data_IF_937994563603
#
_entry.id   IF_937994563603
#
_cell.length_a   1.000
_cell.length_b   1.000
_cell.length_c   1.000
_cell.angle_alpha   90.00
_cell.angle_beta   90.00
_cell.angle_gamma   90.00
#
_symmetry.space_group_name_H-M   'P 1'
#
loop_
_entity.id
_entity.type
_entity.pdbx_description
1 polymer ?
#
# COMPACT_ATOMS: atom_id res chain seq x y z
N UNK A 1 -13.74 19.70 -10.55
CA UNK A 1 -13.29 18.35 -10.49
C UNK A 1 -13.36 18.25 -8.77
N UNK A 2 -13.11 19.24 -8.11
CA UNK A 2 -13.11 19.33 -6.38
C UNK A 2 -14.48 19.33 -6.10
N UNK A 3 -15.30 20.05 -6.56
CA UNK A 3 -16.64 19.62 -6.55
C UNK A 3 -17.02 18.38 -6.76
N UNK A 4 -17.10 17.67 -7.56
CA UNK A 4 -17.95 16.42 -8.20
C UNK A 4 -17.25 15.57 -7.64
N UNK A 5 -16.13 15.96 -6.56
CA UNK A 5 -15.53 14.77 -6.14
C UNK A 5 -16.43 14.77 -4.42
N UNK A 6 -16.36 15.85 -3.74
CA UNK A 6 -17.04 16.60 -2.39
C UNK A 6 -18.71 15.74 -2.81
N UNK A 7 -19.11 15.91 -3.62
CA UNK A 7 -20.41 15.41 -4.13
C UNK A 7 -20.87 13.29 -4.49
N UNK A 8 -19.35 13.20 -5.08
CA UNK A 8 -18.96 11.91 -5.19
C UNK A 8 -19.30 11.08 -3.10
N UNK A 9 -18.77 11.72 -2.53
CA UNK A 9 -18.78 11.21 -1.25
C UNK A 9 -19.28 11.40 -0.33
N UNK A 10 -19.90 12.17 -0.63
CA UNK A 10 -21.99 12.94 -0.02
C UNK A 10 -22.43 11.74 -0.08
N UNK A 11 -22.51 10.81 -1.39
CA UNK A 11 -23.36 9.81 -1.70
C UNK A 11 -23.14 8.68 -1.07
N UNK A 12 -22.14 8.40 -0.24
CA UNK A 12 -21.41 6.82 0.22
C UNK A 12 -21.25 6.00 -0.82
N UNK A 13 -20.51 6.46 -2.11
CA UNK A 13 -20.61 5.48 -2.93
C UNK A 13 -19.09 5.32 -2.75
N UNK A 14 -18.29 6.34 -2.17
CA UNK A 14 -16.92 6.28 -2.27
C UNK A 14 -16.25 6.17 -0.54
N UNK A 15 -15.73 4.95 -0.13
CA UNK A 15 -15.43 4.61 1.12
C UNK A 15 -13.79 5.19 1.07
N UNK A 16 -13.32 5.22 0.41
CA UNK A 16 -11.71 5.60 0.26
C UNK A 16 -10.78 6.35 -0.84
N UNK A 17 -10.25 7.22 -0.30
CA UNK A 17 -9.64 8.09 -1.48
C UNK A 17 -7.74 8.14 -1.03
N UNK A 18 -7.36 8.32 -2.71
CA UNK A 18 -5.66 8.39 -2.75
C UNK A 18 -5.81 9.53 -3.21
N UNK A 19 -4.75 10.31 -2.13
CA UNK A 19 -4.08 12.17 -2.62
C UNK A 19 -2.82 11.62 -2.71
N UNK A 20 -1.96 11.42 -4.42
CA UNK A 20 -0.81 11.45 -4.51
C UNK A 20 -0.23 13.16 -4.33
N UNK A 21 1.01 13.25 -3.96
CA UNK A 21 1.44 14.44 -3.22
C UNK A 21 3.20 14.19 -3.81
N UNK A 22 3.52 15.74 -4.48
CA UNK A 22 5.12 15.89 -4.65
C UNK A 22 5.83 15.78 -3.21
N UNK A 23 5.66 16.05 -1.74
CA UNK A 23 5.83 16.26 -0.57
C UNK A 23 6.53 18.09 -0.91
N UNK A 24 6.74 18.35 -1.31
CA UNK A 24 7.26 19.99 -1.73
C UNK A 24 6.18 21.15 -2.25
N UNK A 25 5.42 21.04 -2.37
CA UNK A 25 3.97 21.85 -2.04
C UNK A 25 3.03 21.63 -0.98
N UNK A 26 2.54 22.37 -0.26
CA UNK A 26 1.50 22.30 0.29
C UNK A 26 0.18 22.69 0.18
N UNK A 27 0.47 23.84 -0.16
CA UNK A 27 -0.62 24.60 -0.53
C UNK A 27 -1.84 24.20 -1.85
N UNK A 28 -1.36 23.39 -2.49
CA UNK A 28 -1.91 22.29 -3.10
C UNK A 28 -2.65 20.86 -2.20
N UNK A 29 -2.29 21.03 -1.35
CA UNK A 29 -2.76 19.94 -0.53
C UNK A 29 -4.03 20.73 0.41
N UNK A 30 -3.20 21.55 1.04
CA UNK A 30 -4.68 22.11 1.79
C UNK A 30 -5.69 22.76 0.77
N UNK A 31 -5.41 23.28 -0.25
CA UNK A 31 -6.78 23.83 -1.04
C UNK A 31 -7.59 22.76 -1.96
N UNK A 32 -7.00 21.20 -2.02
CA UNK A 32 -7.76 19.76 -2.45
C UNK A 32 -8.45 19.71 -1.30
N UNK A 33 -7.47 19.71 0.22
CA UNK A 33 -8.54 19.18 1.57
C UNK A 33 -9.63 20.27 2.13
N UNK A 34 -9.46 21.06 1.78
CA UNK A 34 -10.30 22.52 2.39
C UNK A 34 -11.43 22.01 0.92
N UNK A 35 -10.84 22.11 0.17
CA UNK A 35 -12.11 21.56 -0.98
C UNK A 35 -12.89 20.30 -1.14
N UNK A 36 -12.70 19.15 -0.01
CA UNK A 36 -13.23 17.95 0.50
C UNK A 36 -14.25 18.53 1.44
N UNK A 37 -13.75 19.34 2.35
CA UNK A 37 -14.69 20.40 3.04
C UNK A 37 -15.38 18.63 4.50
N UNK A 38 -16.33 18.92 4.77
CA UNK A 38 -17.90 18.41 5.82
C UNK A 38 -17.13 17.02 5.11
N UNK A 39 -16.85 16.64 3.44
CA UNK A 39 -17.27 15.03 2.70
C UNK A 39 -16.69 14.27 3.21
N UNK A 40 -15.35 14.36 3.72
CA UNK A 40 -14.30 13.52 4.45
C UNK A 40 -14.90 12.66 5.43
N UNK A 41 -15.96 13.28 5.94
CA UNK A 41 -16.34 12.43 7.25
C UNK A 41 -17.21 10.76 6.60
N UNK A 42 -17.67 10.87 5.40
CA UNK A 42 -18.02 9.29 5.09
C UNK A 42 -17.03 8.58 4.41
N UNK A 43 -15.79 9.16 3.99
CA UNK A 43 -14.63 8.23 4.21
C UNK A 43 -14.22 6.75 5.10
N UNK A 44 -13.76 5.97 5.03
CA UNK A 44 -13.48 5.48 6.35
C UNK A 44 -12.09 5.07 5.64
N UNK A 45 -11.14 5.45 4.85
CA UNK A 45 -9.74 5.40 4.68
C UNK A 45 -9.40 7.12 3.80
N UNK A 46 -8.27 7.22 4.14
CA UNK A 46 -8.04 8.11 3.28
C UNK A 46 -6.50 7.98 3.11
N UNK A 47 -5.87 7.57 1.88
CA UNK A 47 -4.30 7.17 1.48
C UNK A 47 -3.57 8.49 0.98
N UNK A 48 -2.91 9.03 1.78
CA UNK A 48 -1.52 9.83 1.31
C UNK A 48 -0.24 9.70 0.87
N UNK A 49 -0.28 9.30 -1.11
CA UNK A 49 1.11 9.25 -0.96
C UNK A 49 1.83 10.09 -1.20
N UNK A 50 3.33 9.84 -1.26
CA UNK A 50 4.83 10.53 -0.97
C UNK A 50 6.07 10.06 -1.34
N UNK A 51 6.69 10.68 -2.26
CA UNK A 51 8.25 10.11 -2.29
C UNK A 51 8.63 10.24 -1.33
N UNK A 52 10.28 9.66 -1.57
CA UNK A 52 11.21 9.47 -0.89
C UNK A 52 12.18 11.18 -0.97
N UNK A 53 11.56 12.12 -0.20
CA UNK A 53 12.02 13.11 -0.17
C UNK A 53 13.64 13.37 0.74
N UNK A 54 14.26 12.60 1.06
CA UNK A 54 15.03 12.69 2.09
C UNK A 54 14.47 13.30 3.49
N UNK A 55 15.05 14.71 4.34
CA UNK A 55 15.40 14.97 5.28
C UNK A 55 13.99 15.64 5.45
N UNK A 56 13.06 16.14 4.45
CA UNK A 56 11.89 16.67 4.09
C UNK A 56 10.74 16.21 4.19
N UNK A 57 11.36 14.86 4.25
CA UNK A 57 9.47 13.58 4.22
C UNK A 57 9.09 13.52 5.23
N UNK A 58 9.04 13.67 6.48
CA UNK A 58 8.49 14.20 7.91
C UNK A 58 8.24 15.44 8.24
N UNK A 59 9.24 16.31 7.80
CA UNK A 59 8.60 17.57 7.83
C UNK A 59 7.07 18.12 6.94
N UNK A 60 7.25 17.20 5.71
CA UNK A 60 6.15 17.63 5.04
C UNK A 60 4.70 16.24 5.37
N UNK A 61 4.89 15.37 5.73
CA UNK A 61 3.75 14.49 6.61
C UNK A 61 3.01 15.42 7.78
N UNK A 62 3.74 15.71 8.52
CA UNK A 62 3.44 16.62 9.44
C UNK A 62 2.68 17.88 9.31
N UNK A 63 3.12 18.29 8.36
CA UNK A 63 2.51 19.32 7.75
C UNK A 63 1.13 19.20 6.95
N UNK A 64 1.31 18.32 5.93
CA UNK A 64 0.22 18.15 5.79
C UNK A 64 -1.08 17.17 6.83
N UNK A 65 -0.50 16.21 7.53
CA UNK A 65 -1.20 15.95 8.69
C UNK A 65 -1.87 16.82 9.32
N UNK A 66 -1.56 17.79 10.05
CA UNK A 66 -1.85 19.16 10.95
C UNK A 66 -3.14 19.98 10.08
N UNK A 67 -2.98 20.02 8.74
CA UNK A 67 -3.95 20.50 7.99
C UNK A 67 -5.20 19.44 7.87
N UNK A 68 -4.94 18.13 7.98
CA UNK A 68 -5.45 16.98 8.13
C UNK A 68 -6.32 16.65 9.15
N UNK A 69 -6.21 16.51 10.50
CA UNK A 69 -5.94 16.30 11.80
C UNK A 69 -7.68 16.92 12.15
N UNK A 70 -7.92 18.32 12.09
CA UNK A 70 -8.95 18.69 12.23
C UNK A 70 -10.22 18.06 11.96
N UNK A 71 -10.60 17.27 10.67
CA UNK A 71 -11.25 16.97 9.98
C UNK A 71 -11.17 15.56 9.44
N UNK A 72 -10.21 14.60 9.94
CA UNK A 72 -9.87 13.17 9.42
C UNK A 72 -10.48 12.78 10.88
N UNK A 73 -11.68 11.75 10.22
CA UNK A 73 -12.32 10.79 10.97
C UNK A 73 -12.21 9.57 10.71
N UNK A 74 -11.14 9.32 10.12
CA UNK A 74 -11.25 7.82 9.30
C UNK A 74 -9.59 7.22 9.56
N UNK A 75 -9.37 6.12 8.85
CA UNK A 75 -7.97 6.03 9.23
C UNK A 75 -7.03 6.43 8.01
N UNK A 76 -5.86 6.83 8.15
CA UNK A 76 -5.01 7.51 7.98
C UNK A 76 -4.06 6.84 7.20
N UNK A 77 -3.64 6.45 5.74
CA UNK A 77 -2.61 6.04 5.33
C UNK A 77 -1.52 6.29 4.55
N UNK A 78 -0.39 6.02 4.95
CA UNK A 78 0.74 7.23 4.20
C UNK A 78 1.45 6.10 3.70
N UNK A 79 1.22 6.06 1.73
CA UNK A 79 2.04 5.60 1.06
C UNK A 79 3.22 5.92 0.79
N UNK A 80 4.13 4.77 0.76
CA UNK A 80 5.46 5.30 0.68
C UNK A 80 6.37 5.07 -0.82
N UNK A 81 5.86 5.87 -2.06
CA UNK A 81 5.84 5.92 -3.13
C UNK A 81 7.13 5.79 -3.47
N UNK A 82 7.96 5.81 -2.76
CA UNK A 82 9.41 5.94 -3.08
C UNK A 82 10.10 6.70 -4.28
N UNK A 83 11.02 6.23 -4.80
CA UNK A 83 11.56 7.33 -6.32
C UNK A 83 10.10 7.53 -7.03
N UNK A 84 9.84 8.76 -7.77
CA UNK A 84 9.01 8.96 -9.02
C UNK A 84 9.13 8.30 -9.86
N UNK A 85 8.21 7.55 -10.56
CA UNK A 85 8.23 6.66 -11.08
C UNK A 85 9.06 6.91 -12.42
N UNK A 86 9.82 5.88 -12.19
CA UNK A 86 11.30 5.04 -12.76
C UNK A 86 11.10 4.18 -13.77
N UNK A 87 9.84 3.44 -13.95
CA UNK A 87 9.86 2.30 -14.31
C UNK A 87 10.19 1.33 -13.87
N UNK A 88 11.51 1.69 -13.03
CA UNK A 88 12.24 0.30 -12.67
C UNK A 88 11.56 -0.48 -11.84
N UNK A 89 11.14 -1.72 -11.78
CA UNK A 89 10.40 -2.66 -10.92
C UNK A 89 11.19 -3.78 -10.36
N UNK A 90 12.64 -3.43 -10.60
CA UNK A 90 13.75 -4.82 -10.48
C UNK A 90 14.77 -4.42 -8.65
N UNK A 91 15.44 -5.10 -8.60
CA UNK A 91 15.71 -5.45 -7.19
C UNK A 91 16.54 -4.15 -6.62
N UNK A 92 16.84 -3.35 -7.43
CA UNK A 92 17.72 -1.52 -6.91
C UNK A 92 16.82 -1.01 -6.56
N UNK A 93 15.42 -1.29 -7.00
CA UNK A 93 14.21 -0.36 -6.67
C UNK A 93 13.24 -1.06 -5.33
N UNK A 94 13.62 -2.06 -5.29
CA UNK A 94 13.19 -2.46 -3.93
C UNK A 94 14.01 -2.66 -2.80
N UNK A 95 15.12 -2.22 -3.20
CA UNK A 95 16.46 -1.74 -1.43
C UNK A 95 16.13 -0.73 -1.33
N UNK A 96 15.86 0.32 -2.18
CA UNK A 96 15.42 1.97 -1.82
C UNK A 96 13.94 2.18 -1.58
N UNK A 97 12.84 1.43 -1.59
CA UNK A 97 11.49 1.75 -1.11
C UNK A 97 12.12 0.40 0.64
N UNK A 98 12.12 -0.56 0.73
CA UNK A 98 13.01 -0.60 2.25
C UNK A 98 13.52 0.02 2.64
N UNK A 99 14.41 0.68 2.42
CA UNK A 99 15.68 1.88 2.72
C UNK A 99 14.66 3.12 3.38
N UNK A 100 13.94 3.50 3.02
CA UNK A 100 12.60 4.52 3.05
C UNK A 100 11.96 4.00 4.07
N UNK A 101 11.51 2.55 3.82
CA UNK A 101 10.68 2.34 4.83
C UNK A 101 10.96 2.13 6.59
N UNK A 102 12.46 1.68 6.34
CA UNK A 102 13.45 1.34 7.43
C UNK A 102 13.72 2.71 8.50
N UNK A 103 13.96 3.86 7.15
CA UNK A 103 13.33 5.22 7.83
C UNK A 103 12.50 5.85 8.51
N UNK A 104 11.51 5.78 7.94
CA UNK A 104 10.54 6.28 8.31
C UNK A 104 9.57 5.64 9.73
N UNK A 105 9.89 4.19 9.86
CA UNK A 105 9.17 3.23 11.20
C UNK A 105 10.25 3.60 11.74
N UNK A 106 11.66 3.90 11.89
CA UNK A 106 12.28 4.22 13.18
C UNK A 106 12.40 5.82 13.70
N UNK A 107 11.24 6.68 12.46
CA UNK A 107 11.36 7.98 13.43
C UNK A 107 10.22 8.39 14.42
N UNK A 108 10.45 9.15 15.26
CA UNK A 108 9.81 8.83 16.40
C UNK A 108 8.92 10.53 15.79
N UNK A 109 8.96 10.96 15.41
CA UNK A 109 8.57 12.57 15.05
C UNK A 109 7.56 12.08 13.65
N UNK A 110 7.16 11.17 12.99
CA UNK A 110 6.44 11.31 12.14
C UNK A 110 4.72 11.35 12.88
N UNK A 111 3.71 11.56 11.71
CA UNK A 111 2.79 11.73 12.31
C UNK A 111 2.15 10.45 12.09
N UNK A 112 0.85 10.58 13.39
CA UNK A 112 -0.11 9.01 13.09
C UNK A 112 -0.49 8.89 12.05
N UNK A 113 -0.66 7.57 11.44
CA UNK A 113 -1.66 6.50 10.47
C UNK A 113 -0.38 5.20 10.17
N UNK A 114 -0.98 4.52 9.39
CA UNK A 114 -0.31 3.35 8.80
C UNK A 114 0.83 3.59 7.82
N UNK A 115 1.69 2.51 7.61
CA UNK A 115 2.67 2.68 6.49
C UNK A 115 2.10 1.59 5.29
N UNK A 116 2.37 1.99 4.09
CA UNK A 116 2.48 1.07 3.10
C UNK A 116 3.33 1.27 1.88
N UNK A 117 4.01 0.74 1.99
CA UNK A 117 5.02 0.50 0.59
C UNK A 117 4.07 0.47 -0.07
N UNK A 118 4.34 1.38 -1.52
CA UNK A 118 3.93 1.21 -2.55
C UNK A 118 4.27 1.50 -4.04
N UNK A 119 5.74 2.06 -4.18
CA UNK A 119 6.69 2.27 -5.14
C UNK A 119 7.71 1.29 -4.58
N UNK A 120 8.12 0.77 -6.08
CA UNK A 120 9.54 0.11 -6.11
C UNK A 120 8.98 -1.39 -5.71
N UNK A 121 7.67 -1.68 -5.52
CA UNK A 121 7.51 -3.18 -4.90
C UNK A 121 7.42 -4.48 -5.76
N UNK A 122 8.15 -5.43 -5.21
CA UNK A 122 7.94 -6.24 -6.00
C UNK A 122 7.63 -7.58 -5.45
N UNK A 123 8.53 -9.05 -5.98
CA UNK A 123 8.53 -10.04 -5.37
C UNK A 123 9.22 -10.39 -4.25
N UNK A 124 10.40 -9.83 -4.29
CA UNK A 124 11.14 -9.64 -2.85
C UNK A 124 10.82 -8.65 -1.82
N UNK A 125 9.99 -7.83 -1.90
CA UNK A 125 9.84 -6.78 -0.90
C UNK A 125 9.48 -7.62 0.43
N UNK A 126 8.31 -8.55 0.49
CA UNK A 126 7.73 -9.37 1.89
C UNK A 126 9.46 -9.76 2.08
N UNK A 127 10.06 -10.41 1.76
CA UNK A 127 11.14 -10.97 2.23
C UNK A 127 12.28 -10.20 2.77
N UNK A 128 12.46 -8.62 2.14
CA UNK A 128 13.20 -7.46 2.31
C UNK A 128 13.03 -6.84 3.68
N UNK A 129 11.32 -6.95 3.86
CA UNK A 129 10.60 -6.12 5.25
C UNK A 129 11.34 -7.14 6.25
N UNK A 130 10.41 -8.44 6.00
CA UNK A 130 10.97 -9.46 7.12
C UNK A 130 12.65 -9.55 7.50
N UNK A 131 13.25 -9.15 6.71
CA UNK A 131 14.71 -9.40 7.42
C UNK A 131 15.05 -7.88 7.91
N UNK A 132 14.37 -6.63 7.84
CA UNK A 132 14.65 -5.46 8.51
C UNK A 132 13.78 -5.40 9.98
N UNK A 133 12.61 -6.70 9.96
CA UNK A 133 12.07 -6.71 11.00
C UNK A 133 10.61 -5.76 10.99
N UNK A 134 10.01 -5.33 10.20
CA UNK A 134 9.28 -4.01 9.90
C UNK A 134 8.18 -4.77 9.42
N UNK A 135 8.22 -6.34 9.09
CA UNK A 135 6.99 -6.85 8.53
C UNK A 135 6.34 -8.53 9.08
N UNK A 136 5.32 -8.08 9.93
CA UNK A 136 4.97 -9.88 10.24
C UNK A 136 4.27 -10.21 9.64
N UNK A 137 4.08 -11.24 9.18
CA UNK A 137 2.99 -11.92 8.50
C UNK A 137 2.57 -12.84 10.08
N UNK A 138 1.57 -13.14 10.26
CA UNK A 138 1.00 -13.72 11.31
C UNK A 138 1.06 -14.96 11.40
N UNK A 139 2.05 -15.81 11.47
CA UNK A 139 2.22 -17.26 11.40
C UNK A 139 1.65 -17.68 12.73
N UNK A 140 0.35 -17.78 13.09
CA UNK A 140 0.14 -18.43 14.05
C UNK A 140 0.87 -19.86 14.06
N UNK A 141 1.91 -20.02 15.00
CA UNK A 141 1.88 -21.15 15.59
C UNK A 141 1.34 -21.05 16.46
N UNK A 142 0.92 -22.50 16.45
CA UNK A 142 -0.16 -23.56 17.92
C UNK A 142 1.15 -23.66 18.13
N UNK A 143 1.84 -22.81 19.46
CA UNK A 143 2.50 -23.12 19.64
C UNK A 143 1.82 -23.47 21.59
N UNK A 144 1.44 -24.40 21.60
CA UNK A 144 0.31 -25.16 23.09
C UNK A 144 1.40 -25.07 24.19
N UNK A 145 2.01 -23.57 24.44
CA UNK A 145 2.58 -23.31 25.76
C UNK A 145 1.75 -22.62 26.66
N UNK A 146 0.57 -22.71 26.89
CA UNK A 146 -0.38 -21.95 28.19
C UNK A 146 0.68 -22.12 29.82
N UNK A 147 1.37 -20.94 29.81
CA UNK A 147 1.50 -20.01 30.68
C UNK A 147 2.73 -18.99 31.21
N UNK A 148 2.77 -17.63 29.98
CA UNK A 148 3.75 -16.84 30.62
C UNK A 148 2.45 -15.44 30.59
N UNK A 149 1.79 -15.46 32.00
CA UNK A 149 1.69 -13.45 32.33
C UNK A 149 1.76 -12.44 31.26
N UNK A 150 0.49 -11.87 31.03
CA UNK A 150 0.03 -10.67 30.82
C UNK A 150 0.95 -9.61 31.51
N UNK A 151 2.24 -9.36 30.26
CA UNK A 151 2.26 -7.96 30.44
C UNK A 151 3.25 -7.77 29.49
N UNK A 152 2.60 -7.95 28.10
CA UNK A 152 3.58 -7.09 26.81
C UNK A 152 2.67 -6.75 26.31
N UNK A 153 2.35 -5.65 26.61
CA UNK A 153 1.60 -4.51 25.13
C UNK A 153 2.60 -4.33 24.83
N UNK A 154 3.57 -4.80 24.25
CA UNK A 154 5.01 -4.09 23.52
C UNK A 154 4.53 -4.73 22.39
N UNK A 155 3.68 -5.72 21.99
CA UNK A 155 3.68 -6.72 21.19
C UNK A 155 3.95 -6.31 19.80
N UNK A 156 5.19 -5.71 19.37
CA UNK A 156 5.30 -6.00 17.76
C UNK A 156 4.80 -5.70 16.77
N UNK A 157 3.71 -4.69 16.86
CA UNK A 157 3.04 -3.47 15.67
C UNK A 157 3.99 -3.80 14.66
N UNK A 158 4.11 -4.76 13.59
CA UNK A 158 4.34 -4.10 12.53
C UNK A 158 4.43 -2.88 11.95
N UNK A 159 5.92 -2.14 11.84
CA UNK A 159 5.69 -0.71 11.54
C UNK A 159 5.43 -0.49 9.87
N UNK A 160 5.25 -1.50 9.31
CA UNK A 160 4.73 -1.32 7.73
C UNK A 160 3.24 -2.15 7.89
N UNK A 161 1.83 -1.69 7.68
CA UNK A 161 0.45 -2.09 8.13
C UNK A 161 0.26 -2.67 6.33
N UNK A 162 0.83 -2.58 5.41
CA UNK A 162 0.92 -3.12 4.37
C UNK A 162 1.80 -2.73 2.88
N UNK A 163 1.08 -3.71 1.58
CA UNK A 163 2.46 -3.75 0.35
C UNK A 163 1.57 -3.73 -0.75
N UNK A 164 1.32 -2.20 -1.50
CA UNK A 164 0.87 -2.30 -3.18
C UNK A 164 1.64 -2.67 -4.06
N UNK A 165 1.04 -3.58 -4.37
CA UNK A 165 2.01 -3.86 -6.01
C UNK A 165 0.86 -3.26 -7.32
N UNK A 166 1.53 -1.97 -7.90
CA UNK A 166 1.33 -1.33 -8.47
C UNK A 166 2.02 -2.21 -10.41
N UNK A 167 3.13 -1.66 -10.85
CA UNK A 167 3.88 -2.35 -11.70
C UNK A 167 4.22 -3.84 -11.77
N UNK A 168 4.58 -3.79 -10.75
CA UNK A 168 5.17 -5.55 -10.53
C UNK A 168 3.92 -6.21 -10.65
N UNK A 169 2.96 -6.30 -10.28
CA UNK A 169 1.43 -7.00 -10.68
C UNK A 169 0.77 -6.51 -12.13
N UNK A 170 1.51 -5.77 -12.53
CA UNK A 170 0.76 -5.85 -14.41
C UNK A 170 1.68 -6.35 -14.83
N UNK A 171 3.08 -6.14 -14.75
CA UNK A 171 4.21 -7.08 -15.14
C UNK A 171 3.48 -8.53 -14.91
N UNK A 172 3.09 -8.99 -14.10
CA UNK A 172 2.88 -10.61 -13.82
C UNK A 172 1.62 -10.84 -14.76
N UNK A 173 1.04 -10.22 -14.29
CA UNK A 173 -0.64 -10.48 -14.92
C UNK A 173 -0.30 -9.89 -16.69
N UNK A 174 0.27 -8.95 -17.23
CA UNK A 174 0.56 -8.76 -18.57
C UNK A 174 1.27 -10.01 -19.37
N UNK A 175 1.77 -10.95 -18.57
CA UNK A 175 2.70 -12.02 -19.32
C UNK A 175 1.62 -12.72 -19.74
N UNK A 176 0.68 -13.35 -18.30
CA UNK A 176 -0.34 -14.04 -19.36
C UNK A 176 -1.57 -13.36 -20.07
N UNK A 177 -1.42 -12.17 -20.47
CA UNK A 177 -2.49 -11.45 -21.29
C UNK A 177 -1.53 -11.27 -22.76
N UNK A 178 -0.07 -11.14 -22.71
CA UNK A 178 0.55 -11.49 -23.85
C UNK A 178 0.72 -12.99 -24.31
N UNK A 179 0.67 -13.92 -23.75
CA UNK A 179 0.68 -15.15 -23.67
C UNK A 179 -0.48 -15.52 -24.60
N UNK A 180 -2.37 -15.15 -23.99
CA UNK A 180 -3.55 -15.33 -24.50
C UNK A 180 -3.34 -14.31 -25.89
N UNK A 181 -2.79 -13.13 -26.05
CA UNK A 181 -2.78 -12.42 -27.79
C UNK A 181 -2.29 -13.09 -28.44
N UNK A 182 -0.91 -13.91 -27.97
CA UNK A 182 -0.01 -14.41 -29.44
C UNK A 182 -1.09 -15.89 -29.50
N UNK A 183 -1.97 -16.05 -29.01
CA UNK A 183 -2.32 -17.78 -29.04
C UNK A 183 -3.70 -17.07 -29.99
N UNK A 184 -4.74 -16.40 -29.28
CA UNK A 184 -5.60 -16.16 -29.59
C UNK A 184 -6.17 -14.65 -30.42
N UNK A 185 -5.03 -13.86 -29.98
CA UNK A 185 -5.65 -12.29 -30.67
C UNK A 185 -5.80 -11.25 -29.99
N UNK A 186 -6.85 -10.24 -30.83
CA UNK A 186 -7.13 -9.63 -29.40
C UNK A 186 -8.61 -10.21 -28.89
N UNK A 187 -8.34 -10.78 -27.95
CA UNK A 187 -9.11 -11.48 -26.80
C UNK A 187 -9.59 -11.18 -25.43
N UNK A 188 -10.92 -11.25 -24.86
CA UNK A 188 -11.10 -10.97 -23.79
C UNK A 188 -10.80 -12.08 -22.56
N UNK A 189 -10.35 -11.94 -21.75
CA UNK A 189 -9.51 -12.88 -20.98
C UNK A 189 -10.44 -13.99 -20.45
N UNK A 190 -11.69 -13.12 -19.83
CA UNK A 190 -12.86 -13.62 -19.52
C UNK A 190 -13.38 -14.55 -20.30
N UNK A 191 -13.09 -14.77 -21.72
CA UNK A 191 -13.63 -15.71 -22.14
C UNK A 191 -12.33 -17.18 -22.80
N UNK A 192 -11.66 -17.08 -21.94
CA UNK A 192 -10.20 -17.86 -21.77
C UNK A 192 -9.71 -18.31 -20.59
N UNK A 193 -10.93 -19.76 -19.92
CA UNK A 193 -10.76 -19.45 -18.54
C UNK A 193 -9.61 -20.20 -18.17
N UNK A 194 -8.93 -20.95 -18.94
CA UNK A 194 -7.12 -21.35 -18.44
C UNK A 194 -6.59 -20.41 -18.14
N UNK A 195 -6.61 -19.03 -19.02
CA UNK A 195 -5.61 -18.47 -19.03
C UNK A 195 -6.13 -16.98 -18.18
N UNK A 196 -7.35 -17.10 -17.77
CA UNK A 196 -8.02 -16.58 -16.62
C UNK A 196 -7.76 -17.01 -14.78
N UNK A 197 -7.51 -18.75 -15.11
CA UNK A 197 -7.34 -19.19 -13.67
C UNK A 197 -5.70 -18.93 -13.55
N UNK A 198 -4.89 -18.96 -14.68
CA UNK A 198 -3.48 -18.17 -15.09
C UNK A 198 -2.97 -17.32 -14.01
N UNK A 199 -4.00 -16.26 -14.51
CA UNK A 199 -3.67 -14.58 -14.20
C UNK A 199 -3.88 -14.78 -12.60
N UNK A 200 -4.85 -15.35 -12.09
CA UNK A 200 -5.53 -15.69 -10.84
C UNK A 200 -4.81 -16.09 -9.71
N UNK A 201 -4.01 -17.08 -10.13
CA UNK A 201 -3.02 -17.57 -9.41
C UNK A 201 -1.87 -17.08 -9.46
N UNK A 202 -1.31 -16.18 -10.53
CA UNK A 202 -0.15 -15.22 -10.38
C UNK A 202 -0.25 -13.81 -9.62
N UNK A 203 -1.96 -13.66 -9.32
CA UNK A 203 -2.43 -12.70 -8.59
C UNK A 203 -2.32 -12.76 -6.85
N UNK A 204 -3.02 -14.29 -6.83
CA UNK A 204 -2.82 -14.45 -5.48
C UNK A 204 -1.47 -14.67 -4.82
N UNK A 205 -0.55 -15.76 -5.73
CA UNK A 205 0.44 -15.82 -5.34
C UNK A 205 0.90 -14.17 -4.61
N UNK A 206 0.99 -13.41 -5.51
CA UNK A 206 2.01 -12.42 -5.13
C UNK A 206 1.19 -12.20 -3.93
N UNK A 207 -0.19 -11.67 -3.58
CA UNK A 207 -1.04 -10.89 -2.54
C UNK A 207 -0.46 -12.24 -1.20
N UNK A 208 -0.56 -13.24 -1.59
CA UNK A 208 -0.29 -14.23 -0.52
C UNK A 208 0.70 -14.51 0.30
N UNK A 209 1.90 -13.88 -0.08
CA UNK A 209 2.85 -13.32 0.52
C UNK A 209 2.95 -12.46 1.75
N UNK A 210 1.57 -11.62 1.30
CA UNK A 210 1.39 -10.32 2.22
C UNK A 210 0.22 -10.94 3.17
N UNK A 211 -0.88 -11.69 2.76
CA UNK A 211 -2.07 -11.64 3.30
C UNK A 211 -2.23 -13.34 4.40
N UNK A 212 -1.06 -13.54 4.10
CA UNK A 212 -1.02 -15.34 4.50
C UNK A 212 -2.42 -16.36 4.34
N UNK A 213 -2.83 -16.47 2.81
CA UNK A 213 -3.90 -17.17 2.26
C UNK A 213 -2.62 -18.46 2.33
N UNK A 214 -3.80 -19.46 2.77
CA UNK A 214 -4.01 -20.72 2.11
C UNK A 214 -3.50 -20.74 0.68
N UNK A 215 -2.48 -21.01 -0.21
CA UNK A 215 -2.86 -20.97 -1.31
C UNK A 215 -4.24 -22.28 -2.13
N UNK A 216 -4.93 -21.41 -2.41
CA UNK A 216 -6.42 -22.56 -2.72
C UNK A 216 -5.88 -23.24 -4.06
N UNK A 217 -4.78 -23.36 -4.51
CA UNK A 217 -4.48 -24.20 -5.79
C UNK A 217 -3.30 -24.96 -5.37
N UNK A 218 -2.48 -24.95 -4.60
CA UNK A 218 -1.89 -25.98 -3.70
C UNK A 218 -2.02 -27.32 -3.66
N UNK A 219 -2.51 -28.38 -4.69
CA UNK A 219 -2.82 -29.58 -4.33
C UNK A 219 -1.51 -30.55 -3.18
N UNK A 220 -2.13 -30.69 -2.29
CA UNK A 220 -1.72 -31.35 -0.95
C UNK A 220 -1.34 -32.96 -2.25
#
# INVERSE_FOLDING_TARGET
MLLATAELLERNDVDAIEIHTSGRQITPFEELWDGLGDSVRNLRLIAVSLPNNGETTIPSMNKMYSIMEPHLSCFNLWQLDGRPMSGDIGRGATRESIAFAVRLAAAKDRPPGFLQLAGGTNAHTVAGLKKEGLFQTSMTKNTTDEKSTANSLSSSNSLIGGIAYGGYARKIVGRVLNSLQSQHGLALIEDHPDHLLEALKEAIALVGTVKCYDDPFLTH
#
